data_IF_245597469003
#
_entry.id   IF_245597469003
#
_cell.length_a   1.000
_cell.length_b   1.000
_cell.length_c   1.000
_cell.angle_alpha   90.00
_cell.angle_beta   90.00
_cell.angle_gamma   90.00
#
_symmetry.space_group_name_H-M   'P 1'
#
loop_
_entity.id
_entity.type
_entity.pdbx_description
1 polymer ?
#
# COMPACT_ATOMS: atom_id res chain seq x y z
N UNK A 1 -7.25 15.86 -10.73
CA UNK A 1 -6.76 15.68 -11.96
C UNK A 1 -5.65 16.30 -12.55
N UNK A 2 -6.42 17.66 -12.47
CA UNK A 2 -4.81 18.52 -12.80
C UNK A 2 -4.26 18.70 -11.52
N UNK A 3 -4.61 19.08 -10.31
CA UNK A 3 -3.22 19.18 -9.51
C UNK A 3 -2.12 17.60 -9.33
N UNK A 4 -3.00 16.85 -9.78
CA UNK A 4 -2.00 15.42 -9.94
C UNK A 4 -1.30 15.43 -11.35
N UNK A 5 -1.42 15.83 -12.26
CA UNK A 5 -0.47 16.23 -13.07
C UNK A 5 0.59 17.28 -13.27
N UNK A 6 -0.02 18.41 -11.95
CA UNK A 6 0.87 19.17 -11.64
C UNK A 6 2.13 18.29 -10.40
N UNK A 7 1.57 17.76 -10.03
CA UNK A 7 2.38 17.03 -8.78
C UNK A 7 3.42 16.08 -9.45
N UNK A 8 2.99 15.22 -10.61
CA UNK A 8 3.80 14.29 -11.13
C UNK A 8 5.11 15.53 -11.65
N UNK A 9 4.83 16.25 -12.36
CA UNK A 9 5.55 17.37 -12.91
C UNK A 9 6.54 17.37 -12.01
N UNK A 10 6.26 18.00 -10.68
CA UNK A 10 6.70 18.55 -9.58
C UNK A 10 7.89 17.54 -8.84
N UNK A 11 7.06 16.05 -8.57
CA UNK A 11 8.15 14.69 -8.15
C UNK A 11 8.95 14.31 -8.77
N UNK A 12 9.01 14.56 -10.22
CA UNK A 12 10.39 14.52 -11.30
C UNK A 12 11.33 16.05 -11.06
N UNK A 13 11.07 17.04 -10.44
CA UNK A 13 11.73 17.87 -10.65
C UNK A 13 13.13 17.61 -9.42
N UNK A 14 14.27 18.01 -10.46
CA UNK A 14 15.66 17.51 -9.90
C UNK A 14 15.81 17.35 -8.19
N UNK A 15 15.33 18.81 -8.02
CA UNK A 15 15.70 19.55 -6.66
C UNK A 15 14.83 18.70 -5.49
N UNK A 16 13.55 18.26 -6.13
CA UNK A 16 12.57 17.99 -5.23
C UNK A 16 13.10 16.24 -5.30
N UNK A 17 13.52 15.59 -6.24
CA UNK A 17 13.86 14.18 -6.28
C UNK A 17 15.38 14.49 -5.09
N UNK A 18 16.22 15.12 -5.26
CA UNK A 18 17.49 15.08 -4.68
C UNK A 18 16.89 15.00 -2.96
N UNK A 19 16.02 15.48 -2.53
CA UNK A 19 15.46 15.64 -1.25
C UNK A 19 14.44 14.37 -0.92
N UNK A 20 13.67 14.35 -1.69
CA UNK A 20 13.42 12.62 -1.50
C UNK A 20 13.90 11.79 -1.69
N UNK A 21 15.10 11.63 -2.10
CA UNK A 21 16.11 10.56 -2.36
C UNK A 21 16.72 10.69 -0.83
N UNK A 22 17.04 11.68 0.10
CA UNK A 22 17.42 11.70 1.91
C UNK A 22 16.37 10.70 2.32
N UNK A 23 14.88 11.16 2.33
CA UNK A 23 14.10 9.98 3.07
C UNK A 23 13.93 8.66 2.37
N UNK A 24 14.37 7.79 1.55
CA UNK A 24 14.78 7.13 1.71
C UNK A 24 16.29 6.33 2.45
N UNK A 25 16.94 7.35 2.20
CA UNK A 25 18.18 6.93 3.01
C UNK A 25 18.04 7.01 4.50
N UNK A 26 16.59 7.60 5.07
CA UNK A 26 16.69 7.50 6.78
C UNK A 26 16.37 5.87 6.88
N UNK A 27 16.85 5.99 7.97
CA UNK A 27 16.33 4.69 8.94
C UNK A 27 14.64 4.57 9.17
N UNK A 28 14.07 3.46 8.95
CA UNK A 28 12.68 3.41 9.02
C UNK A 28 12.10 3.64 10.05
N UNK A 29 11.39 4.26 10.81
CA UNK A 29 10.87 4.50 12.14
C UNK A 29 10.82 3.38 12.65
N UNK A 30 10.51 3.21 14.04
CA UNK A 30 10.67 2.15 14.67
C UNK A 30 9.73 3.16 15.62
N UNK A 31 8.25 2.52 15.70
CA UNK A 31 6.81 3.03 16.66
C UNK A 31 6.60 4.04 17.30
N UNK A 32 7.76 5.41 16.83
CA UNK A 32 7.95 6.42 17.53
C UNK A 32 8.06 7.42 16.25
N UNK A 33 7.49 9.03 16.74
CA UNK A 33 7.98 9.76 15.93
C UNK A 33 9.17 10.61 15.76
N UNK A 34 8.89 10.47 14.01
CA UNK A 34 10.26 10.10 13.42
C UNK A 34 11.14 12.38 13.08
N UNK A 35 11.04 12.60 14.17
CA UNK A 35 11.54 13.78 13.74
C UNK A 35 12.78 14.13 12.53
N UNK A 36 13.55 14.09 12.18
CA UNK A 36 14.13 14.10 11.51
C UNK A 36 12.95 13.68 10.21
N UNK A 37 12.51 12.60 9.49
CA UNK A 37 12.14 12.67 8.72
C UNK A 37 10.52 13.48 8.46
N UNK A 38 10.20 14.17 9.82
CA UNK A 38 9.21 15.36 9.75
C UNK A 38 9.86 16.38 9.23
N UNK A 39 11.24 17.01 9.87
CA UNK A 39 11.85 18.32 8.97
C UNK A 39 12.20 18.28 7.85
N UNK A 40 12.29 16.84 7.44
CA UNK A 40 13.01 16.30 5.66
C UNK A 40 11.95 17.03 4.96
N UNK A 41 9.95 16.43 5.44
CA UNK A 41 9.01 16.44 4.97
C UNK A 41 8.40 18.07 5.00
N UNK A 42 8.78 19.05 6.02
CA UNK A 42 8.60 20.62 5.64
C UNK A 42 9.17 21.18 4.84
N UNK A 43 10.76 20.55 4.64
CA UNK A 43 11.58 20.98 3.34
C UNK A 43 10.50 20.32 2.37
N UNK A 44 10.85 19.45 1.79
CA UNK A 44 9.77 19.28 0.85
C UNK A 44 8.65 20.35 0.39
N UNK A 45 8.05 20.34 1.03
CA UNK A 45 6.99 20.80 1.20
C UNK A 45 7.06 22.50 0.81
N UNK A 46 7.68 23.33 1.74
CA UNK A 46 8.14 24.51 1.42
C UNK A 46 9.02 24.71 -0.32
N UNK A 47 9.98 23.82 -0.29
CA UNK A 47 10.50 23.57 -1.95
C UNK A 47 9.37 23.93 -3.17
N UNK A 48 8.15 22.75 -2.50
CA UNK A 48 7.39 22.40 -3.62
C UNK A 48 6.58 23.78 -3.44
N UNK A 49 5.91 24.49 -2.55
CA UNK A 49 5.69 25.90 -2.15
C UNK A 49 6.07 26.83 -2.78
N UNK A 50 7.39 26.86 -3.10
CA UNK A 50 7.73 28.23 -3.34
C UNK A 50 7.80 28.07 -4.57
N UNK A 51 8.44 26.58 -5.39
CA UNK A 51 8.25 26.85 -6.93
C UNK A 51 7.36 26.81 -7.72
N UNK A 52 6.14 26.82 -6.97
CA UNK A 52 4.83 26.95 -6.99
C UNK A 52 4.50 28.31 -7.07
N UNK A 53 5.05 29.29 -6.17
CA UNK A 53 4.57 30.18 -5.96
C UNK A 53 4.13 31.45 -7.01
N UNK A 54 4.63 31.20 -8.05
CA UNK A 54 4.68 32.50 -8.89
C UNK A 54 3.27 31.77 -10.02
N UNK A 55 3.17 30.69 -9.67
CA UNK A 55 1.74 29.82 -10.67
C UNK A 55 0.39 29.74 -10.53
N UNK A 56 0.63 29.73 -9.00
CA UNK A 56 -0.72 28.80 -8.49
C UNK A 56 -1.26 28.96 -7.19
N UNK A 57 -2.42 29.34 -7.49
CA UNK A 57 -2.91 29.74 -5.86
C UNK A 57 -2.62 29.03 -4.26
N UNK A 58 -2.35 29.42 -3.64
CA UNK A 58 -1.94 28.73 -2.20
C UNK A 58 -2.53 28.25 -1.65
N UNK A 59 -4.03 27.49 -1.90
CA UNK A 59 -5.25 26.77 -1.85
C UNK A 59 -3.94 25.09 -3.18
N UNK A 60 -4.23 25.41 -3.84
CA UNK A 60 -3.90 24.85 -4.97
C UNK A 60 -2.08 24.28 -4.65
N UNK A 61 -1.47 25.13 -4.12
CA UNK A 61 0.07 24.54 -3.54
C UNK A 61 -0.13 23.83 -2.78
N UNK A 62 -0.46 24.44 -1.46
CA UNK A 62 -0.74 23.45 -0.06
C UNK A 62 -1.33 21.81 -0.54
N UNK A 63 -2.48 22.00 -1.85
CA UNK A 63 -2.43 20.60 -1.97
C UNK A 63 -1.79 19.56 -2.98
N UNK A 64 -0.70 20.32 -3.94
CA UNK A 64 -0.32 19.99 -4.50
C UNK A 64 1.34 19.11 -3.99
N UNK A 65 1.54 19.95 -3.24
CA UNK A 65 2.50 19.79 -2.35
C UNK A 65 2.14 18.22 -1.14
N UNK A 66 0.50 18.07 -0.47
CA UNK A 66 0.26 17.24 -0.02
C UNK A 66 0.17 15.90 -0.88
N UNK A 67 -0.17 15.98 -2.29
CA UNK A 67 -0.24 15.14 -3.21
C UNK A 67 1.43 14.28 -3.72
N UNK A 68 2.59 14.62 -3.17
CA UNK A 68 3.90 14.82 -3.46
C UNK A 68 4.04 13.60 -2.33
N UNK A 69 3.84 13.93 -1.25
CA UNK A 69 3.80 12.89 -0.07
C UNK A 69 3.50 11.11 -0.25
N UNK A 70 1.95 11.62 -0.78
CA UNK A 70 1.43 10.14 -0.67
C UNK A 70 1.47 9.27 -2.33
N UNK A 71 1.89 10.37 -3.59
CA UNK A 71 2.48 9.94 -4.28
C UNK A 71 4.04 8.88 -4.27
N UNK A 72 4.79 9.84 -3.17
CA UNK A 72 6.33 9.14 -2.74
C UNK A 72 5.89 7.68 -1.97
N UNK A 73 4.88 7.63 -0.91
CA UNK A 73 4.31 6.85 -0.34
C UNK A 73 3.79 5.29 -1.23
N UNK A 74 3.09 5.82 -2.58
CA UNK A 74 2.58 4.99 -3.43
C UNK A 74 4.03 3.84 -4.34
N UNK A 75 4.75 5.03 -4.35
CA UNK A 75 5.80 4.41 -5.04
C UNK A 75 6.79 3.99 -4.25
N UNK A 76 6.94 3.90 -3.13
CA UNK A 76 7.47 3.09 -1.94
C UNK A 76 7.03 1.86 -1.44
N UNK A 77 5.42 1.77 -1.41
CA UNK A 77 5.14 0.48 -1.32
C UNK A 77 4.75 -0.05 -2.53
N UNK A 78 4.98 0.42 -3.85
CA UNK A 78 6.02 -0.87 -4.47
C UNK A 78 6.62 -0.95 -5.01
N UNK A 79 7.77 -0.33 -4.06
CA UNK A 79 9.41 -0.80 -4.25
C UNK A 79 9.39 -1.89 -2.88
N UNK A 80 8.31 -1.67 -2.12
CA UNK A 80 8.35 -2.80 -0.71
C UNK A 80 7.55 -3.98 -1.37
N UNK A 81 6.22 -3.68 -2.23
CA UNK A 81 5.75 -5.15 -2.87
C UNK A 81 6.42 -6.07 -3.37
N UNK A 82 7.83 -5.09 -4.46
CA UNK A 82 8.41 -5.88 -5.02
C UNK A 82 10.15 -6.21 -4.41
N UNK A 83 10.02 -6.04 -3.25
CA UNK A 83 11.62 -5.97 -2.83
C UNK A 83 12.18 -7.09 -2.57
N UNK A 84 11.86 -8.66 -2.23
CA UNK A 84 12.38 -9.70 -2.44
C UNK A 84 12.74 -9.70 -4.39
N UNK A 85 12.07 -9.65 -4.84
CA UNK A 85 12.81 -9.83 -6.49
C UNK A 85 13.43 -8.93 -6.70
N UNK A 86 13.05 -7.35 -6.02
CA UNK A 86 14.36 -6.49 -6.67
C UNK A 86 16.02 -6.37 -5.90
N UNK A 87 15.68 -6.76 -4.35
CA UNK A 87 16.88 -6.86 -3.78
C UNK A 87 17.52 -7.81 -4.86
N UNK A 88 17.37 -9.35 -5.34
CA UNK A 88 17.97 -10.34 -6.08
C UNK A 88 18.31 -9.82 -7.31
N UNK A 89 18.48 -8.37 -7.94
CA UNK A 89 18.96 -8.24 -9.18
C UNK A 89 20.19 -6.72 -8.84
N UNK A 90 21.47 -7.33 -8.68
CA UNK A 90 22.40 -6.41 -7.94
C UNK A 90 22.67 -5.26 -8.93
N UNK A 91 21.69 -4.72 -9.82
CA UNK A 91 21.40 -3.56 -10.63
C UNK A 91 20.62 -2.70 -11.04
N UNK A 92 19.25 -3.57 -10.74
CA UNK A 92 18.37 -3.18 -11.12
C UNK A 92 17.16 -2.35 -10.67
N UNK A 93 17.46 -1.86 -8.97
CA UNK A 93 15.98 -0.69 -8.95
C UNK A 93 16.92 0.56 -8.08
N UNK A 94 17.65 0.75 -8.22
CA UNK A 94 18.16 2.17 -8.08
C UNK A 94 16.63 3.10 -8.08
N UNK A 95 16.41 3.74 -7.11
CA UNK A 95 15.11 5.00 -7.17
C UNK A 95 15.17 5.82 -8.23
N UNK A 96 16.16 5.96 -9.09
CA UNK A 96 16.28 6.29 -10.35
C UNK A 96 15.33 5.73 -11.66
N UNK A 97 14.76 4.79 -11.11
CA UNK A 97 13.49 3.88 -12.51
C UNK A 97 12.16 4.70 -12.17
N UNK A 98 11.93 6.17 -11.22
CA UNK A 98 10.66 6.60 -10.80
C UNK A 98 10.07 6.81 -12.53
N UNK A 99 10.81 6.45 -13.95
CA UNK A 99 10.67 6.92 -15.24
C UNK A 99 9.23 5.35 -15.39
N UNK A 100 9.55 4.45 -15.21
CA UNK A 100 9.16 2.95 -14.80
C UNK A 100 7.74 3.16 -14.12
N UNK A 101 7.33 4.54 -13.68
CA UNK A 101 6.00 4.41 -12.88
C UNK A 101 4.59 5.03 -14.34
N UNK A 102 3.78 3.95 -14.20
CA UNK A 102 2.76 4.45 -14.83
C UNK A 102 1.87 4.75 -13.90
N UNK A 103 1.40 6.28 -13.83
CA UNK A 103 0.67 6.74 -12.78
C UNK A 103 -0.97 6.94 -13.49
N UNK A 104 -1.90 6.58 -12.47
CA UNK A 104 -3.25 6.87 -12.62
C UNK A 104 -3.59 8.40 -13.07
N UNK A 105 -4.64 8.98 -12.76
CA UNK A 105 -5.36 10.23 -12.99
C UNK A 105 -5.58 10.54 -11.45
N UNK A 106 -5.94 9.27 -10.63
CA UNK A 106 -6.21 10.04 -8.56
C UNK A 106 -4.53 9.79 -8.03
N UNK A 107 -3.48 9.50 -8.75
CA UNK A 107 -1.96 10.10 -8.28
C UNK A 107 -1.58 8.46 -7.97
N UNK A 108 -2.09 7.13 -8.17
CA UNK A 108 -1.88 6.23 -7.84
C UNK A 108 -0.97 5.31 -8.95
N UNK A 109 -0.42 4.52 -8.34
CA UNK A 109 0.46 3.49 -9.85
C UNK A 109 -0.28 2.49 -10.38
N UNK A 110 -0.52 2.94 -11.59
CA UNK A 110 -1.20 1.74 -12.51
C UNK A 110 -0.32 0.85 -12.58
N UNK A 111 -0.52 -0.46 -11.45
CA UNK A 111 0.81 -1.41 -11.35
C UNK A 111 0.66 -2.52 -12.38
N UNK A 112 -0.29 -2.67 -13.20
CA UNK A 112 -0.57 -4.02 -14.37
C UNK A 112 0.51 -3.24 -15.51
N UNK A 113 0.41 -2.02 -16.11
CA UNK A 113 0.69 -1.06 -16.81
C UNK A 113 2.37 -0.79 -16.56
N UNK A 114 2.75 -0.39 -15.20
CA UNK A 114 3.96 -0.26 -14.48
C UNK A 114 4.66 -1.71 -14.74
N UNK A 115 4.08 -2.86 -14.22
CA UNK A 115 4.88 -4.04 -14.31
C UNK A 115 4.64 -4.39 -15.67
N UNK A 116 4.34 -4.37 -16.84
CA UNK A 116 4.76 -4.30 -17.94
C UNK A 116 5.38 -3.62 -18.37
N UNK A 117 5.53 -2.31 -18.04
CA UNK A 117 6.86 -1.52 -18.72
C UNK A 117 8.16 -2.27 -18.37
N UNK A 118 8.16 -2.56 -16.63
CA UNK A 118 9.49 -2.84 -16.26
C UNK A 118 9.60 -4.39 -16.98
N UNK A 119 8.64 -5.16 -17.20
CA UNK A 119 9.20 -6.63 -18.09
C UNK A 119 9.46 -6.55 -19.55
N UNK A 120 9.30 -5.35 -19.93
CA UNK A 120 10.48 -5.07 -21.24
C UNK A 120 10.83 -4.13 -20.99
N UNK A 121 12.05 -3.91 -19.65
CA UNK A 121 13.39 -3.15 -19.87
C UNK A 121 14.22 -4.54 -20.05
N UNK A 122 15.49 -4.51 -21.23
CA UNK A 122 16.36 -5.15 -21.57
C UNK A 122 17.09 -5.20 -20.72
N UNK A 123 17.40 -3.84 -20.01
CA UNK A 123 18.45 -3.69 -19.14
C UNK A 123 18.67 -4.85 -17.60
N UNK A 124 17.50 -5.43 -17.62
CA UNK A 124 17.26 -6.38 -16.38
C UNK A 124 17.54 -7.90 -16.94
N UNK A 125 18.01 -8.49 -15.34
CA UNK A 125 18.17 -10.00 -15.99
C UNK A 125 16.67 -10.53 -16.60
N UNK A 126 16.91 -11.45 -17.53
CA UNK A 126 16.10 -12.51 -17.84
C UNK A 126 15.00 -13.31 -16.74
N UNK A 127 15.61 -13.45 -15.62
CA UNK A 127 14.67 -14.12 -14.46
C UNK A 127 14.03 -13.50 -13.77
N UNK A 128 14.40 -12.20 -13.04
CA UNK A 128 13.29 -11.05 -12.87
C UNK A 128 12.62 -10.58 -13.42
N UNK A 129 12.33 -10.71 -14.90
CA UNK A 129 11.56 -10.15 -16.35
C UNK A 129 10.51 -11.15 -16.11
N UNK A 130 11.06 -12.45 -16.05
CA UNK A 130 9.96 -13.45 -16.25
C UNK A 130 9.07 -13.72 -14.97
N UNK A 131 10.12 -13.54 -14.04
CA UNK A 131 9.46 -13.71 -12.57
C UNK A 131 7.91 -12.31 -12.65
N UNK A 132 8.11 -11.40 -12.96
CA UNK A 132 7.33 -10.15 -13.04
C UNK A 132 6.54 -10.85 -13.75
N UNK A 133 6.49 -10.99 -14.70
CA UNK A 133 5.51 -10.84 -15.89
C UNK A 133 4.59 -12.16 -15.87
N UNK A 134 5.35 -13.22 -14.97
CA UNK A 134 4.35 -14.45 -14.29
C UNK A 134 3.22 -13.87 -13.17
N UNK A 135 3.96 -12.76 -12.39
CA UNK A 135 3.63 -12.23 -11.39
C UNK A 135 2.15 -11.66 -11.86
N UNK A 136 2.43 -10.98 -12.76
CA UNK A 136 1.08 -10.05 -13.30
C UNK A 136 0.41 -10.95 -14.25
N UNK A 137 0.20 -12.10 -14.51
CA UNK A 137 -0.33 -12.66 -15.70
C UNK A 137 0.10 -11.77 -16.91
N UNK A 138 1.05 -11.43 -17.40
CA UNK A 138 1.05 -10.76 -18.65
C UNK A 138 1.37 -11.86 -19.73
N UNK A 139 0.60 -12.34 -20.10
CA UNK A 139 1.18 -13.61 -21.44
C UNK A 139 1.70 -13.64 -22.64
N UNK A 140 1.80 -12.50 -22.76
CA UNK A 140 2.68 -11.88 -24.37
C UNK A 140 4.42 -11.85 -23.66
N UNK A 141 4.46 -11.19 -22.56
CA UNK A 141 5.54 -10.91 -21.87
C UNK A 141 6.52 -12.39 -21.59
N UNK A 142 5.12 -13.20 -20.74
CA UNK A 142 6.00 -14.55 -20.08
C UNK A 142 6.10 -15.52 -21.33
N UNK A 143 5.44 -15.56 -22.61
CA UNK A 143 5.76 -16.39 -23.99
C UNK A 143 6.61 -15.80 -24.50
N UNK A 144 7.44 -14.15 -24.76
CA UNK A 144 8.08 -13.90 -25.44
C UNK A 144 9.41 -13.89 -24.54
N UNK A 145 9.45 -14.13 -23.48
CA UNK A 145 10.39 -14.54 -21.94
C UNK A 145 10.97 -16.07 -22.28
N UNK A 146 9.82 -17.07 -22.70
CA UNK A 146 10.24 -18.24 -22.52
C UNK A 146 10.47 -18.59 -23.44
N UNK A 147 10.42 -18.12 -24.63
CA UNK A 147 10.35 -18.59 -26.21
C UNK A 147 11.92 -17.87 -26.60
N UNK A 148 11.95 -16.88 -25.96
CA UNK A 148 12.98 -15.53 -26.89
C UNK A 148 14.34 -16.57 -26.66
N UNK A 149 15.44 -15.76 -27.11
CA UNK A 149 16.82 -16.43 -27.14
C UNK A 149 17.83 -15.93 -26.13
N UNK A 150 16.96 -15.32 -25.40
CA UNK A 150 17.86 -15.18 -23.51
C UNK A 150 17.14 -16.69 -22.65
N UNK A 151 18.18 -17.56 -22.39
CA UNK A 151 18.19 -18.71 -21.77
C UNK A 151 17.32 -18.56 -20.15
N UNK A 152 16.01 -18.85 -20.07
CA UNK A 152 15.95 -18.42 -18.88
C UNK A 152 16.15 -19.68 -17.77
N UNK A 153 17.09 -19.42 -17.01
CA UNK A 153 17.60 -20.83 -15.65
C UNK A 153 16.69 -20.81 -14.79
N UNK A 154 15.42 -22.24 -15.03
CA UNK A 154 14.85 -22.39 -13.96
C UNK A 154 15.69 -22.70 -13.01
N UNK A 155 16.80 -23.01 -11.94
CA UNK A 155 17.26 -22.84 -11.06
C UNK A 155 17.66 -21.54 -10.45
N UNK A 156 17.94 -20.75 -11.26
CA UNK A 156 18.08 -19.23 -10.96
C UNK A 156 16.84 -18.79 -10.64
N UNK A 157 15.62 -19.01 -10.99
CA UNK A 157 14.71 -18.47 -10.65
C UNK A 157 13.77 -19.00 -9.30
N UNK A 158 14.71 -20.61 -8.90
CA UNK A 158 13.96 -20.82 -7.55
C UNK A 158 15.05 -20.28 -6.27
N UNK A 159 15.90 -19.64 -6.83
CA UNK A 159 17.39 -19.09 -5.72
C UNK A 159 16.72 -17.40 -6.24
N UNK A 160 16.23 -16.56 -6.75
CA UNK A 160 15.32 -15.78 -6.93
C UNK A 160 14.50 -15.46 -6.22
N UNK A 161 13.51 -16.36 -5.94
CA UNK A 161 12.35 -16.22 -5.16
C UNK A 161 11.15 -16.40 -6.12
N UNK A 162 9.71 -17.24 -5.77
CA UNK A 162 8.89 -17.99 -6.84
C UNK A 162 7.81 -17.44 -5.52
N UNK A 163 6.67 -17.79 -6.33
CA UNK A 163 5.03 -17.36 -5.86
C UNK A 163 4.58 -18.64 -6.86
N UNK A 164 3.01 -18.43 -6.25
CA UNK A 164 2.41 -19.60 -7.10
C UNK A 164 2.25 -19.52 -8.60
N UNK A 165 1.87 -18.05 -8.81
CA UNK A 165 1.83 -17.92 -10.27
C UNK A 165 3.27 -18.38 -11.42
N UNK A 166 4.21 -17.89 -10.84
CA UNK A 166 5.12 -18.27 -11.19
C UNK A 166 5.29 -19.98 -11.49
N UNK A 167 5.22 -20.43 -10.47
CA UNK A 167 4.85 -22.27 -10.03
C UNK A 167 4.18 -22.34 -11.73
N UNK A 168 3.12 -21.96 -11.43
CA UNK A 168 1.91 -21.95 -12.11
C UNK A 168 2.11 -21.87 -13.94
N UNK A 169 2.54 -20.85 -14.11
CA UNK A 169 3.06 -20.37 -15.95
C UNK A 169 4.51 -21.27 -16.15
N UNK A 170 5.23 -21.77 -15.33
CA UNK A 170 6.33 -22.96 -15.48
C UNK A 170 5.83 -23.96 -15.79
N UNK A 171 5.00 -24.33 -15.25
CA UNK A 171 4.36 -25.49 -14.81
C UNK A 171 3.60 -26.09 -16.45
N UNK A 172 2.90 -25.00 -16.71
CA UNK A 172 2.14 -24.43 -18.36
C UNK A 172 2.84 -24.96 -19.50
N UNK A 173 3.94 -24.10 -19.64
CA UNK A 173 4.84 -24.26 -20.19
C UNK A 173 5.91 -25.42 -20.51
N UNK A 174 5.91 -26.08 -19.42
CA UNK A 174 6.91 -26.83 -19.51
C UNK A 174 6.05 -28.49 -20.12
N UNK A 175 4.66 -28.14 -19.86
CA UNK A 175 3.83 -29.12 -20.45
C UNK A 175 3.66 -29.15 -21.91
N UNK A 176 3.69 -28.14 -22.36
CA UNK A 176 3.48 -27.12 -24.08
C UNK A 176 1.87 -27.35 -24.27
N UNK A 177 1.08 -27.15 -22.71
CA UNK A 177 -0.41 -27.46 -23.12
C UNK A 177 -0.98 -26.21 -24.11
N UNK A 178 -1.80 -26.47 -25.13
CA UNK A 178 -2.24 -25.90 -25.84
C UNK A 178 -3.49 -25.32 -25.51
N UNK A 179 -3.88 -25.82 -23.75
CA UNK A 179 -5.18 -25.19 -23.66
C UNK A 179 -5.01 -23.61 -22.89
N UNK A 180 -5.93 -22.60 -23.43
CA UNK A 180 -6.02 -21.58 -22.40
C UNK A 180 -5.80 -21.34 -21.18
N UNK A 181 -4.61 -20.56 -20.69
CA UNK A 181 -4.55 -20.92 -19.32
C UNK A 181 -5.16 -20.04 -18.25
N UNK A 182 -6.38 -19.28 -18.90
CA UNK A 182 -7.16 -18.68 -18.02
C UNK A 182 -8.73 -20.46 -17.11
N UNK A 183 -8.65 -21.57 -18.31
CA UNK A 183 -9.02 -22.20 -17.87
C UNK A 183 -8.76 -23.16 -16.78
N UNK A 184 -7.45 -22.89 -16.59
CA UNK A 184 -6.55 -24.14 -15.31
C UNK A 184 -6.80 -23.24 -14.11
N UNK A 185 -6.81 -21.70 -14.01
CA UNK A 185 -6.43 -20.92 -12.80
C UNK A 185 -7.49 -21.34 -12.06
N UNK A 186 -8.65 -21.84 -11.97
CA UNK A 186 -9.51 -21.99 -10.75
C UNK A 186 -8.93 -23.47 -10.02
N UNK A 187 -9.04 -24.38 -10.98
CA UNK A 187 -8.09 -25.84 -10.43
C UNK A 187 -6.81 -25.68 -10.15
N UNK A 188 -6.11 -24.88 -10.52
CA UNK A 188 -4.44 -24.92 -10.08
C UNK A 188 -4.77 -24.13 -9.01
N UNK A 189 -5.75 -23.17 -8.34
CA UNK A 189 -5.60 -21.89 -7.47
C UNK A 189 -6.30 -21.99 -6.21
N UNK A 190 -7.18 -23.29 -6.71
CA UNK A 190 -8.19 -23.97 -5.57
C UNK A 190 -7.90 -23.48 -4.32
N UNK A 191 -6.51 -24.07 -3.95
CA UNK A 191 -6.01 -24.72 -2.61
C UNK A 191 -5.01 -23.03 -2.74
N UNK A 192 -4.68 -22.15 -1.67
CA UNK A 192 -3.92 -21.54 -1.94
C UNK A 192 -2.66 -21.99 -1.35
N UNK A 193 -1.87 -22.12 -2.31
CA UNK A 193 -0.53 -22.68 -2.59
C UNK A 193 0.59 -20.99 -1.97
N UNK A 194 0.55 -20.43 -1.15
CA UNK A 194 1.65 -19.35 -0.25
C UNK A 194 2.61 -19.81 0.79
N UNK A 195 3.73 -19.82 0.24
CA UNK A 195 4.87 -20.47 0.94
C UNK A 195 5.31 -19.19 1.69
N UNK A 196 6.21 -19.09 3.16
CA UNK A 196 6.57 -18.06 3.63
C UNK A 196 7.61 -17.37 2.78
N UNK A 197 8.91 -17.43 2.57
CA UNK A 197 9.36 -17.81 1.57
C UNK A 197 8.83 -16.73 -0.06
N UNK A 198 7.56 -17.42 -0.15
CA UNK A 198 7.29 -16.94 -1.85
C UNK A 198 7.64 -14.96 -1.97
N UNK A 199 7.35 -14.48 -3.02
CA UNK A 199 7.32 -13.20 -3.18
C UNK A 199 6.20 -13.12 -3.30
N UNK A 200 5.14 -11.93 -3.28
CA UNK A 200 3.77 -11.83 -3.06
C UNK A 200 3.10 -11.98 -4.15
N UNK A 201 2.09 -13.11 -4.04
CA UNK A 201 0.73 -13.31 -5.28
C UNK A 201 0.82 -12.05 -5.52
N UNK A 202 0.07 -11.75 -6.73
CA UNK A 202 -0.56 -10.65 -7.17
C UNK A 202 -2.32 -11.12 -7.14
N UNK A 203 -2.68 -11.26 -6.15
CA UNK A 203 -4.05 -11.59 -6.46
C UNK A 203 -5.46 -11.00 -7.97
N UNK A 204 -5.16 -10.03 -7.80
CA UNK A 204 -6.67 -9.62 -8.41
C UNK A 204 -6.04 -9.78 -9.97
N UNK A 205 -4.89 -10.26 -10.53
CA UNK A 205 -4.62 -11.02 -12.01
C UNK A 205 -5.35 -12.21 -11.97
N UNK A 206 -5.62 -13.04 -10.86
CA UNK A 206 -5.69 -14.20 -10.87
C UNK A 206 -7.75 -14.47 -10.47
N UNK A 207 -7.88 -13.68 -9.39
CA UNK A 207 -9.33 -13.45 -9.13
C UNK A 207 -10.65 -13.08 -9.62
N UNK A 208 -10.42 -12.78 -10.71
CA UNK A 208 -11.76 -12.76 -11.56
C UNK A 208 -11.94 -14.23 -12.63
N UNK A 209 -11.18 -15.39 -12.47
CA UNK A 209 -11.24 -16.44 -13.10
C UNK A 209 -11.06 -17.64 -11.76
N UNK A 210 -11.51 -16.99 -10.29
CA UNK A 210 -11.94 -17.72 -9.62
C UNK A 210 -13.64 -18.14 -9.40
N UNK A 211 -13.63 -19.30 -9.12
CA UNK A 211 -14.95 -19.39 -8.67
C UNK A 211 -15.40 -18.90 -7.49
N UNK A 212 -16.60 -18.54 -7.05
CA UNK A 212 -16.68 -18.27 -5.37
C UNK A 212 -16.39 -19.02 -4.88
N UNK A 213 -16.18 -20.66 -4.83
CA UNK A 213 -16.13 -21.42 -3.98
C UNK A 213 -14.36 -20.87 -3.15
N UNK A 214 -13.75 -21.34 -4.69
CA UNK A 214 -12.02 -20.42 -4.32
C UNK A 214 -11.74 -19.45 -4.36
N UNK A 215 -12.45 -18.78 -3.99
CA UNK A 215 -12.40 -16.80 -3.82
C UNK A 215 -12.35 -16.93 -2.03
N UNK A 216 -13.18 -17.52 -1.60
CA UNK A 216 -13.44 -17.54 -0.51
C UNK A 216 -12.15 -18.17 0.43
N UNK A 217 -11.57 -18.87 -0.21
CA UNK A 217 -9.93 -19.70 0.42
C UNK A 217 -9.16 -18.60 -0.05
N UNK A 218 -9.14 -17.43 -0.49
CA UNK A 218 -8.38 -16.58 -0.01
C UNK A 218 -8.38 -15.36 0.82
N UNK A 219 -9.92 -14.95 1.18
CA UNK A 219 -9.85 -14.21 2.24
C UNK A 219 -8.92 -13.78 3.05
N UNK A 220 -8.70 -15.17 4.06
CA UNK A 220 -7.63 -14.75 5.14
C UNK A 220 -6.02 -14.29 4.25
N UNK A 221 -5.83 -14.61 3.33
CA UNK A 221 -4.71 -13.79 2.54
C UNK A 221 -3.96 -12.63 2.21
N UNK A 222 -5.23 -11.84 2.41
CA UNK A 222 -5.62 -10.71 1.68
C UNK A 222 -4.93 -9.48 2.38
N UNK A 223 -4.24 -9.92 3.78
CA UNK A 223 -3.35 -8.87 4.00
C UNK A 223 -1.99 -9.08 3.80
N UNK A 224 -1.46 -10.26 3.20
CA UNK A 224 -0.27 -10.40 2.70
C UNK A 224 -0.06 -10.17 1.34
N UNK A 225 -0.96 -9.59 0.57
CA UNK A 225 -0.84 -9.15 -0.57
C UNK A 225 -0.55 -7.76 -1.20
N UNK A 226 -0.48 -7.20 -2.62
CA UNK A 226 0.01 -6.56 -3.41
C UNK A 226 -0.99 -5.40 -2.41
N UNK A 227 -0.87 -4.26 -2.18
CA UNK A 227 -1.63 -2.63 -2.18
C UNK A 227 -2.87 -3.04 -2.83
N UNK A 228 -3.04 -3.38 -3.66
CA UNK A 228 -4.54 -2.97 -4.31
C UNK A 228 -5.23 -4.37 -4.76
N UNK A 229 -4.65 -5.31 -4.36
CA UNK A 229 -5.28 -6.38 -4.74
C UNK A 229 -6.80 -6.64 -3.58
N UNK A 230 -6.57 -5.74 -2.69
CA UNK A 230 -7.87 -6.14 -1.99
C UNK A 230 -9.02 -5.12 -2.74
N UNK A 231 -8.96 -3.96 -3.07
CA UNK A 231 -9.61 -3.58 -4.27
C UNK A 231 -10.22 -3.97 -5.15
N UNK A 232 -9.35 -4.29 -6.39
CA UNK A 232 -9.34 -5.37 -6.94
C UNK A 232 -10.51 -6.27 -6.94
N UNK A 233 -10.18 -7.37 -5.98
CA UNK A 233 -11.13 -8.18 -5.54
C UNK A 233 -12.47 -7.81 -4.98
N UNK A 234 -12.40 -6.76 -4.29
CA UNK A 234 -13.48 -6.59 -4.15
C UNK A 234 -14.89 -6.02 -4.88
N UNK A 235 -14.20 -5.57 -6.15
CA UNK A 235 -15.26 -4.98 -7.37
C UNK A 235 -15.34 -6.78 -8.21
N UNK A 236 -14.63 -7.10 -7.53
CA UNK A 236 -14.89 -8.75 -8.70
C UNK A 236 -16.18 -9.35 -7.97
N UNK A 237 -16.42 -8.94 -6.41
CA UNK A 237 -16.88 -9.55 -5.57
C UNK A 237 -18.29 -9.05 -5.65
N UNK A 238 -19.34 -10.30 -5.90
CA UNK A 238 -20.76 -9.97 -5.51
C UNK A 238 -20.82 -8.87 -4.21
N UNK A 239 -22.59 -8.44 -4.17
CA UNK A 239 -23.02 -8.23 -2.75
C UNK A 239 -22.90 -9.61 -1.57
N UNK A 240 -23.00 -10.49 -2.03
CA UNK A 240 -23.45 -11.74 -0.59
C UNK A 240 -21.53 -12.06 -0.63
N UNK A 241 -20.96 -11.90 -1.16
CA UNK A 241 -19.25 -12.69 -1.02
C UNK A 241 -18.87 -11.09 -0.23
N UNK A 242 -18.99 -10.26 -0.38
CA UNK A 242 -18.54 -8.78 0.13
C UNK A 242 -18.52 -9.01 1.61
N UNK A 243 -20.28 -9.17 1.82
CA UNK A 243 -20.57 -9.19 3.12
C UNK A 243 -20.31 -10.06 3.87
N UNK A 244 -20.05 -11.34 3.25
CA UNK A 244 -19.31 -12.24 4.38
C UNK A 244 -18.08 -12.20 4.39
N UNK A 245 -17.14 -11.62 3.70
CA UNK A 245 -15.87 -10.74 3.41
C UNK A 245 -15.56 -9.81 4.62
N UNK A 246 -16.72 -8.83 4.91
CA UNK A 246 -16.81 -8.02 5.81
C UNK A 246 -16.91 -8.78 7.10
N UNK A 247 -17.69 -9.41 7.09
CA UNK A 247 -17.93 -10.25 8.44
C UNK A 247 -16.68 -11.20 9.16
N UNK A 248 -16.17 -11.56 8.46
CA UNK A 248 -14.92 -12.60 8.41
C UNK A 248 -13.37 -11.80 9.27
N UNK A 249 -13.62 -10.55 8.28
CA UNK A 249 -12.31 -9.90 8.38
C UNK A 249 -12.26 -8.60 8.57
N UNK A 250 -13.22 -7.94 9.55
CA UNK A 250 -13.96 -6.34 9.98
C UNK A 250 -12.81 -5.36 9.63
N UNK A 251 -11.41 -5.94 10.40
CA UNK A 251 -10.34 -4.95 11.10
C UNK A 251 -9.47 -4.93 9.80
N UNK A 252 -9.51 -5.72 8.70
CA UNK A 252 -8.40 -5.72 7.98
C UNK A 252 -9.19 -4.71 6.45
N UNK A 253 -10.51 -4.57 6.62
CA UNK A 253 -11.28 -3.90 5.42
C UNK A 253 -11.11 -2.66 5.52
N UNK A 254 -11.31 -2.26 7.19
CA UNK A 254 -11.19 -0.79 7.81
C UNK A 254 -9.73 -0.26 7.53
N UNK A 255 -8.54 -1.46 7.68
CA UNK A 255 -7.35 -1.06 7.44
C UNK A 255 -6.70 -0.44 5.86
N UNK A 256 -7.99 -1.01 5.04
CA UNK A 256 -7.37 -0.79 3.56
C UNK A 256 -8.11 0.27 3.77
N UNK A 257 -9.33 0.87 4.19
CA UNK A 257 -9.54 2.32 3.62
C UNK A 257 -9.21 3.28 4.35
N UNK A 258 -7.95 3.47 5.15
CA UNK A 258 -7.14 3.55 6.01
C UNK A 258 -6.01 4.02 4.72
N UNK A 259 -5.67 3.08 3.51
CA UNK A 259 -4.93 4.06 2.96
C UNK A 259 -5.44 4.93 1.47
N UNK A 260 -4.17 5.46 1.35
CA UNK A 260 -4.79 6.47 -0.08
C UNK A 260 -5.31 5.64 -1.16
N UNK A 261 -6.38 6.11 -1.83
CA UNK A 261 -7.30 7.02 -1.73
C UNK A 261 -8.62 6.95 -0.71
N UNK A 262 -8.86 6.01 -0.61
CA UNK A 262 -9.40 5.24 0.57
C UNK A 262 -10.47 5.62 1.71
N UNK A 263 -9.75 6.67 2.29
CA UNK A 263 -10.17 7.20 3.81
C UNK A 263 -11.40 8.28 3.67
N UNK A 264 -12.08 8.12 2.63
CA UNK A 264 -13.28 9.68 2.78
C UNK A 264 -14.37 8.10 3.16
N UNK A 265 -13.78 6.89 2.74
CA UNK A 265 -15.11 5.89 2.84
C UNK A 265 -14.98 5.26 3.97
N UNK A 266 -13.91 5.09 4.69
CA UNK A 266 -13.66 4.62 6.08
C UNK A 266 -14.62 4.51 7.49
N UNK A 267 -15.33 5.52 7.56
CA UNK A 267 -16.11 6.14 8.29
C UNK A 267 -17.49 5.17 8.05
N UNK A 268 -18.16 5.60 6.71
CA UNK A 268 -19.68 4.78 5.71
C UNK A 268 -19.20 2.89 6.05
N UNK A 269 -17.95 2.73 5.86
CA UNK A 269 -17.87 1.31 6.09
C UNK A 269 -17.72 0.55 7.51
N UNK A 270 -17.16 1.92 8.58
CA UNK A 270 -16.85 1.57 9.93
C UNK A 270 -18.63 0.84 10.42
N UNK A 271 -19.44 2.04 10.28
CA UNK A 271 -20.62 2.10 10.77
C UNK A 271 -21.46 0.94 10.38
N UNK A 272 -20.93 -0.08 8.94
CA UNK A 272 -21.79 -1.36 8.79
C UNK A 272 -21.20 -2.15 9.51
N UNK A 273 -19.96 -2.18 10.26
CA UNK A 273 -18.80 -3.57 10.24
C UNK A 273 -19.42 -3.37 11.91
N UNK A 274 -20.25 -2.73 12.55
CA UNK A 274 -20.23 -2.46 14.59
C UNK A 274 -20.23 -3.60 14.98
N UNK A 275 -21.58 -4.16 14.22
CA UNK A 275 -22.17 -5.47 14.95
C UNK A 275 -21.05 -6.86 14.71
N UNK A 276 -20.49 -6.70 14.01
CA UNK A 276 -18.92 -7.58 13.95
C UNK A 276 -17.91 -7.32 14.21
N UNK A 277 -17.50 -6.48 14.67
CA UNK A 277 -15.96 -6.22 15.58
C UNK A 277 -16.42 -6.40 17.09
N UNK A 278 -15.03 -6.72 17.82
CA UNK A 278 -14.68 -7.13 18.80
C UNK A 278 -14.29 -5.81 19.35
N UNK A 279 -14.16 -5.59 20.83
CA UNK A 279 -13.16 -4.68 21.31
C UNK A 279 -11.62 -4.56 20.84
N UNK A 280 -11.16 -5.99 20.54
CA UNK A 280 -9.93 -6.10 20.35
C UNK A 280 -9.97 -5.60 19.08
N UNK A 281 -10.53 -5.89 17.97
CA UNK A 281 -10.74 -5.36 16.74
C UNK A 281 -10.82 -3.43 16.65
N UNK A 282 -11.47 -2.94 17.66
CA UNK A 282 -11.62 -1.44 17.60
C UNK A 282 -10.13 -1.09 18.00
N UNK A 283 -9.58 -1.67 18.84
CA UNK A 283 -8.44 -1.43 19.65
C UNK A 283 -7.59 -1.46 18.39
N UNK A 284 -7.09 -2.20 17.87
CA UNK A 284 -6.33 -2.96 16.88
C UNK A 284 -6.47 -1.26 15.53
N UNK A 285 -7.65 -1.09 14.83
CA UNK A 285 -8.26 0.01 14.21
C UNK A 285 -7.81 1.30 14.97
N UNK A 286 -7.78 1.62 16.26
CA UNK A 286 -8.05 2.91 16.91
C UNK A 286 -6.20 2.90 16.79
N UNK A 287 -5.79 2.09 17.33
CA UNK A 287 -3.92 1.74 17.28
C UNK A 287 -3.37 2.22 16.00
N UNK A 288 -3.89 1.85 15.01
CA UNK A 288 -3.33 2.12 13.55
C UNK A 288 -3.65 3.18 13.34
N UNK A 289 -4.67 4.40 13.62
CA UNK A 289 -4.87 4.85 13.31
C UNK A 289 -4.02 6.15 14.29
N UNK A 290 -3.49 5.89 15.56
CA UNK A 290 -3.20 6.67 16.19
C UNK A 290 -1.73 6.09 16.59
N UNK A 291 -1.02 5.46 15.75
CA UNK A 291 0.68 5.26 15.89
C UNK A 291 1.05 4.94 14.46
N UNK A 292 -0.06 4.50 13.33
CA UNK A 292 0.95 4.26 11.83
C UNK A 292 0.05 5.62 10.76
N UNK A 293 -0.20 6.43 11.31
CA UNK A 293 -1.03 7.83 10.94
C UNK A 293 -0.28 8.44 11.50
N UNK A 294 -1.10 9.52 12.64
CA UNK A 294 -0.99 10.63 13.41
C UNK A 294 0.02 10.53 14.18
N UNK A 295 0.93 9.75 15.01
CA UNK A 295 1.87 9.88 15.28
C UNK A 295 3.30 9.93 14.03
N UNK A 296 3.02 9.53 13.00
CA UNK A 296 4.07 9.48 12.18
C UNK A 296 3.84 10.60 11.47
N UNK A 297 2.53 11.53 11.79
CA UNK A 297 2.43 12.43 10.90
C UNK A 297 2.21 12.63 9.53
N UNK A 298 1.12 11.79 9.13
CA UNK A 298 0.93 11.38 7.97
C UNK A 298 0.35 12.66 7.43
N UNK A 299 0.65 13.58 6.67
CA UNK A 299 -0.46 14.63 6.20
C UNK A 299 -1.48 14.11 4.67
N UNK A 300 -1.18 12.78 4.09
CA UNK A 300 -2.31 12.28 2.77
C UNK A 300 -3.55 12.64 3.06
N UNK A 301 -4.47 12.69 4.53
CA UNK A 301 -5.24 12.80 5.12
C UNK A 301 -5.67 13.61 6.08
N UNK A 302 -6.92 13.99 6.31
CA UNK A 302 -7.24 14.47 8.05
C UNK A 302 -7.61 13.38 8.86
N UNK A 303 -6.75 12.82 9.36
CA UNK A 303 -6.98 11.36 10.41
C UNK A 303 -7.17 11.70 11.98
N UNK A 304 -6.63 13.05 11.89
CA UNK A 304 -7.25 13.33 13.31
C UNK A 304 -8.71 13.46 13.96
N UNK A 305 -9.52 14.56 12.60
CA UNK A 305 -10.92 14.39 12.20
C UNK A 305 -11.09 13.00 12.38
N UNK A 306 -10.74 12.26 11.33
CA UNK A 306 -11.17 10.60 11.34
C UNK A 306 -11.17 10.24 12.44
N UNK A 307 -10.46 10.34 13.38
CA UNK A 307 -10.38 9.57 14.72
C UNK A 307 -11.23 9.99 15.57
N UNK A 308 -11.67 11.23 15.31
CA UNK A 308 -12.97 12.02 16.32
C UNK A 308 -13.75 11.41 15.62
N UNK A 309 -14.17 11.11 14.69
CA UNK A 309 -15.50 10.79 14.06
C UNK A 309 -15.49 9.49 14.37
N UNK A 310 -14.35 8.45 14.49
CA UNK A 310 -14.28 7.34 14.17
C UNK A 310 -15.15 7.12 16.03
N UNK A 311 -14.54 7.60 16.73
CA UNK A 311 -14.49 7.52 18.32
C UNK A 311 -15.73 7.86 18.28
N UNK A 312 -16.39 8.97 18.25
CA UNK A 312 -17.43 9.75 18.45
C UNK A 312 -19.04 8.50 18.31
N UNK A 313 -18.65 8.14 16.95
CA UNK A 313 -19.72 6.95 16.27
C UNK A 313 -19.02 5.44 16.63
N UNK A 314 -18.39 5.33 17.97
CA UNK A 314 -17.82 4.26 18.59
C UNK A 314 -18.97 3.64 19.55
N UNK A 315 -19.36 1.93 19.41
CA UNK A 315 -19.93 1.92 20.77
C UNK A 315 -19.73 2.05 22.21
N UNK A 316 -20.22 2.35 23.20
CA UNK A 316 -20.17 3.17 24.47
C UNK A 316 -19.59 1.68 25.29
N UNK A 317 -19.45 0.56 24.97
CA UNK A 317 -18.68 -0.39 25.29
C UNK A 317 -17.52 -0.46 24.93
N UNK A 318 -17.01 -0.26 23.68
CA UNK A 318 -15.56 -0.34 23.44
C UNK A 318 -15.20 1.08 24.17
N UNK A 319 -15.72 2.01 24.12
CA UNK A 319 -15.02 3.36 25.02
C UNK A 319 -14.96 3.16 26.09
N UNK A 320 -15.58 2.58 27.07
CA UNK A 320 -15.73 2.26 28.59
C UNK A 320 -14.26 1.37 28.52
N UNK A 321 -14.28 0.28 27.72
CA UNK A 321 -13.11 -0.79 27.81
C UNK A 321 -11.68 -0.45 27.45
N UNK A 322 -11.90 0.68 26.72
CA UNK A 322 -10.50 1.56 25.99
C UNK A 322 -9.89 2.14 27.11
N UNK A 323 -11.23 3.06 28.27
CA UNK A 323 -10.76 4.01 29.24
C UNK A 323 -9.76 2.97 30.20
N UNK A 324 -10.33 1.95 30.76
CA UNK A 324 -9.04 0.90 31.34
C UNK A 324 -8.15 0.83 31.00
N UNK A 325 -8.21 1.00 29.66
CA UNK A 325 -6.18 1.12 29.20
C UNK A 325 -5.89 2.30 29.51
N UNK A 326 -5.26 2.90 30.40
CA UNK A 326 -5.08 4.64 31.23
C UNK A 326 -4.09 5.15 30.31
N UNK A 327 -2.78 3.80 30.18
CA UNK A 327 -1.77 5.26 28.98
C UNK A 327 -2.25 5.33 27.13
N UNK A 328 -2.83 4.70 27.12
CA UNK A 328 -3.57 4.52 25.57
C UNK A 328 -4.44 5.11 25.49
N UNK A 329 -5.28 5.39 26.54
CA UNK A 329 -6.77 6.03 26.78
C UNK A 329 -6.31 7.95 26.59
N UNK A 330 -5.14 7.70 27.62
CA UNK A 330 -4.93 9.30 27.67
C UNK A 330 -4.60 9.97 26.27
N UNK A 331 -3.36 9.09 25.64
CA UNK A 331 -2.94 9.46 23.89
C UNK A 331 -4.31 9.95 23.08
N UNK A 332 -5.12 8.97 23.55
CA UNK A 332 -6.90 9.46 22.55
C UNK A 332 -7.50 10.67 22.90
N UNK A 333 -7.06 10.64 24.08
CA UNK A 333 -8.07 12.22 24.78
C UNK A 333 -6.87 13.59 24.46
N UNK A 334 -6.03 12.89 24.20
CA UNK A 334 -4.95 14.64 23.86
C UNK A 334 -5.45 14.68 22.33
N UNK A 335 -5.62 13.76 21.72
CA UNK A 335 -6.29 13.86 20.23
C UNK A 335 -7.68 14.66 19.95
N UNK A 336 -8.56 14.12 21.11
CA UNK A 336 -9.95 14.12 21.02
C UNK A 336 -10.03 15.86 21.08
N UNK A 337 -9.30 16.24 22.48
CA UNK A 337 -9.10 17.64 23.27
C UNK A 337 -8.36 18.49 21.78
N UNK A 338 -7.15 18.11 20.97
CA UNK A 338 -6.45 18.66 20.32
C UNK A 338 -7.21 19.58 19.31
N UNK A 339 -6.89 21.31 19.74
CA UNK A 339 -7.23 21.85 18.63
C UNK A 339 -6.08 22.83 18.13
N UNK A 340 -5.77 22.80 16.62
CA UNK A 340 -4.72 23.50 16.19
C UNK A 340 -4.67 24.65 16.02
N UNK A 341 -5.89 25.93 16.52
CA UNK A 341 -6.11 26.88 16.68
C UNK A 341 -4.64 27.78 18.23
N UNK A 342 -5.40 26.44 19.14
CA UNK A 342 -4.73 26.98 20.38
C UNK A 342 -3.63 26.31 21.10
N UNK A 343 -2.56 25.24 20.31
CA UNK A 343 -1.44 24.44 20.33
C UNK A 343 -0.54 25.09 20.02
N UNK A 344 0.47 25.13 20.41
CA UNK A 344 2.00 25.99 20.23
C UNK A 344 2.49 24.81 19.49
N UNK A 345 2.42 23.06 19.94
CA UNK A 345 3.33 22.42 19.22
C UNK A 345 2.36 21.53 18.17
N UNK A 346 2.65 20.71 17.28
CA UNK A 346 2.32 20.08 16.29
C UNK A 346 1.64 18.59 17.13
N UNK A 347 0.74 18.13 17.01
CA UNK A 347 0.40 17.12 17.59
C UNK A 347 1.19 15.46 17.73
N UNK A 348 1.62 15.61 16.59
CA UNK A 348 2.74 14.69 16.42
C UNK A 348 3.82 14.78 17.59
N UNK A 349 4.46 15.35 18.14
CA UNK A 349 5.08 15.88 19.05
C UNK A 349 4.81 16.26 20.70
N UNK A 350 3.83 16.73 20.77
CA UNK A 350 3.21 16.36 21.80
C UNK A 350 2.35 14.76 22.57
N UNK A 351 1.95 14.00 21.46
CA UNK A 351 2.43 12.82 21.07
C UNK A 351 3.45 12.02 21.55
N UNK A 352 4.93 12.40 20.92
CA UNK A 352 6.01 11.71 21.41
C UNK A 352 6.43 12.29 22.80
N UNK A 353 6.23 13.53 23.13
CA UNK A 353 7.02 13.22 24.16
C UNK A 353 5.98 12.94 25.63
N UNK A 354 4.92 12.67 25.39
CA UNK A 354 3.79 11.67 26.22
C UNK A 354 4.35 9.93 26.17
N UNK A 355 5.01 9.49 25.18
CA UNK A 355 4.95 8.36 24.94
C UNK A 355 6.44 7.71 25.67
N UNK A 356 7.22 8.54 25.75
CA UNK A 356 8.93 9.12 25.79
C UNK A 356 9.17 9.17 27.12
N UNK A 357 7.19 10.02 27.98
CA UNK A 357 7.74 9.85 29.66
C UNK A 357 7.03 8.57 30.16
N UNK A 358 5.92 7.98 29.27
CA UNK A 358 5.10 7.02 29.91
C UNK A 358 5.25 5.26 29.53
N UNK A 359 5.94 5.06 28.28
CA UNK A 359 6.68 3.96 27.64
C UNK A 359 7.77 3.82 27.72
N UNK A 360 9.14 3.97 28.55
CA UNK A 360 10.55 4.02 28.26
C UNK A 360 10.93 2.76 27.25
#
# INVERSE_FOLDING_TARGET
>A
MAAVRIALRIYYDSDVEKILDADRNLPKPYLIFDRERHELWKQIKLEVVEKLSSFLPTLLRTRVARLIEAMHLEAELWIKDHNKLLYLCSTCFCPRHKSTFCWKTDGSINRIETAKKFAQNKNIDPNTLFIMACTYFLEDEVLALWHGNKRISTNSIIRKGTNSAVRFWMKWLKKGSVKPWRLMVDDYFRIPCIRRSDIRLRLGCIFPYLSQESRKNYFQYLKDLHKDDFRVCLYEMDGTERRELFERIPVYVLYNCLKWPFQTSFIGIANQLWSHMTFDDFDAITYRILIFKILRGLKDFDYVQLLKEFWHLSPSSFKEEMKMQENYFKMIEIILNYDRDNQILPLEEILDEYIRIYDP
#
